data_IF_680011497561
#
_entry.id   IF_680011497561
#
_cell.length_a   1.000
_cell.length_b   1.000
_cell.length_c   1.000
_cell.angle_alpha   90.00
_cell.angle_beta   90.00
_cell.angle_gamma   90.00
#
_symmetry.space_group_name_H-M   'P 1'
#
loop_
_entity.id
_entity.type
_entity.pdbx_description
1 polymer ?
#
# COMPACT_ATOMS: atom_id res chain seq x y z
N UNK A 1 -1.90 -15.56 18.18
CA UNK A 1 -1.08 -16.47 17.10
C UNK A 1 -1.95 -16.01 15.36
N UNK A 2 -1.22 -16.11 14.17
CA UNK A 2 -1.52 -15.62 12.81
C UNK A 2 -1.84 -14.27 12.67
N UNK A 3 -1.49 -13.20 13.31
CA UNK A 3 -1.43 -11.87 13.67
C UNK A 3 -0.44 -11.03 12.36
N UNK A 4 0.20 -11.89 11.57
CA UNK A 4 0.83 -11.61 9.95
C UNK A 4 2.39 -11.15 10.35
N UNK A 5 3.05 -11.73 11.62
CA UNK A 5 4.69 -10.93 12.05
C UNK A 5 5.51 -11.45 10.37
N UNK A 6 5.59 -12.51 10.30
CA UNK A 6 6.05 -12.39 8.85
C UNK A 6 6.05 -11.90 7.86
N UNK A 7 4.33 -11.60 7.47
CA UNK A 7 4.29 -10.77 6.06
C UNK A 7 4.55 -9.29 6.27
N UNK A 8 4.81 -8.86 8.34
CA UNK A 8 4.46 -7.55 8.14
C UNK A 8 6.48 -7.23 8.15
N UNK A 9 6.90 -8.02 8.65
CA UNK A 9 8.96 -7.98 8.48
C UNK A 9 9.27 -7.99 7.01
N UNK A 10 8.39 -8.61 6.10
CA UNK A 10 8.90 -8.46 4.76
C UNK A 10 8.44 -7.01 4.39
N UNK A 11 6.93 -6.22 4.36
CA UNK A 11 6.04 -5.10 4.47
C UNK A 11 7.78 -4.24 4.96
N UNK A 12 7.80 -4.49 6.34
CA UNK A 12 8.69 -3.14 6.94
C UNK A 12 9.98 -3.05 5.92
N UNK A 13 10.47 -4.06 5.58
CA UNK A 13 11.55 -4.16 4.69
C UNK A 13 11.45 -2.70 3.45
N UNK A 14 10.38 -3.10 3.01
CA UNK A 14 10.08 -2.62 1.82
C UNK A 14 9.60 -0.95 2.15
N UNK A 15 9.27 -0.63 3.10
CA UNK A 15 8.51 0.57 3.75
C UNK A 15 10.20 1.10 4.53
N UNK A 16 11.49 0.71 4.40
CA UNK A 16 12.98 1.33 5.08
C UNK A 16 13.77 1.38 3.58
N UNK A 17 13.55 0.42 3.14
CA UNK A 17 14.56 0.88 1.52
C UNK A 17 13.44 1.74 0.77
N UNK A 18 12.36 1.91 0.87
CA UNK A 18 11.65 3.40 0.25
C UNK A 18 12.15 4.50 0.94
N UNK A 19 12.44 4.59 2.30
CA UNK A 19 13.61 5.48 2.53
C UNK A 19 14.71 5.44 2.61
N UNK A 20 15.42 4.74 1.64
CA UNK A 20 16.79 4.54 1.45
C UNK A 20 17.86 3.88 2.23
N UNK A 21 17.35 2.74 2.99
CA UNK A 21 18.06 1.96 3.89
C UNK A 21 18.17 0.76 3.89
N UNK A 22 18.72 -0.22 3.70
CA UNK A 22 19.19 -1.80 3.69
C UNK A 22 18.86 -2.62 5.01
N UNK A 23 18.17 -3.61 4.56
CA UNK A 23 17.52 -4.17 5.93
C UNK A 23 17.88 -5.81 5.28
N UNK A 24 18.23 -6.73 6.44
CA UNK A 24 18.60 -8.21 6.19
C UNK A 24 17.06 -8.48 7.33
N UNK A 25 16.45 -10.58 6.89
CA UNK A 25 15.48 -10.16 7.85
C UNK A 25 16.44 -11.78 8.32
N UNK A 26 15.76 -12.15 9.85
CA UNK A 26 16.42 -13.23 10.76
C UNK A 26 15.43 -13.89 10.70
N UNK A 27 14.99 -15.21 10.23
CA UNK A 27 14.56 -16.20 10.73
C UNK A 27 14.22 -16.57 11.91
N UNK A 28 13.79 -16.63 12.64
CA UNK A 28 13.63 -16.90 14.75
C UNK A 28 12.72 -17.72 14.46
N UNK A 29 11.52 -17.96 13.84
CA UNK A 29 10.37 -18.43 14.28
C UNK A 29 10.91 -19.96 13.61
N UNK A 30 11.57 -20.98 14.74
CA UNK A 30 12.02 -22.29 14.42
C UNK A 30 10.51 -22.94 14.60
N UNK A 31 9.59 -22.62 15.07
CA UNK A 31 8.61 -24.09 16.00
C UNK A 31 7.33 -23.98 14.99
N UNK A 32 7.16 -22.72 14.03
CA UNK A 32 6.35 -22.92 13.12
C UNK A 32 6.21 -23.92 11.99
N UNK A 33 5.92 -24.88 11.47
CA UNK A 33 6.01 -25.45 10.08
C UNK A 33 6.36 -24.39 8.86
N UNK A 34 7.06 -24.87 8.03
CA UNK A 34 7.15 -24.04 6.75
C UNK A 34 7.54 -21.94 7.17
N UNK A 35 7.89 -21.83 8.46
CA UNK A 35 7.89 -20.63 8.49
C UNK A 35 9.18 -20.03 7.92
N UNK A 36 9.77 -20.47 8.51
CA UNK A 36 11.76 -20.00 7.76
C UNK A 36 11.41 -20.27 6.08
N UNK A 37 10.78 -20.97 5.26
CA UNK A 37 10.89 -21.33 4.00
C UNK A 37 9.88 -20.05 3.41
N UNK A 38 9.04 -19.76 4.24
CA UNK A 38 7.97 -18.80 3.95
C UNK A 38 8.57 -17.08 4.33
N UNK A 39 9.47 -16.96 4.86
CA UNK A 39 9.77 -15.86 5.24
C UNK A 39 10.90 -15.81 3.65
N UNK A 40 11.60 -16.86 3.78
CA UNK A 40 12.60 -16.71 2.93
C UNK A 40 12.48 -16.48 1.11
N UNK A 41 11.11 -17.35 0.90
CA UNK A 41 10.31 -17.15 0.04
C UNK A 41 10.03 -15.70 -0.03
N UNK A 42 9.49 -15.10 1.04
CA UNK A 42 8.65 -13.73 0.97
C UNK A 42 10.14 -12.82 0.35
N UNK A 43 11.08 -13.23 1.51
CA UNK A 43 12.42 -12.23 0.89
C UNK A 43 12.69 -12.09 -0.37
N UNK A 44 12.80 -13.36 -0.95
CA UNK A 44 13.29 -13.44 -2.81
C UNK A 44 12.00 -12.59 -3.22
N UNK A 45 10.83 -12.60 -3.40
CA UNK A 45 9.93 -12.19 -3.60
C UNK A 45 10.14 -9.96 -3.48
N UNK A 46 11.03 -9.83 -2.58
CA UNK A 46 10.91 -8.26 -2.34
C UNK A 46 13.10 -8.07 -2.55
N UNK A 47 13.49 -8.89 -3.06
CA UNK A 47 14.64 -8.85 -3.16
C UNK A 47 15.05 -8.69 -2.05
N UNK A 48 15.19 -8.91 -0.69
CA UNK A 48 15.65 -8.56 0.41
C UNK A 48 16.56 -9.75 0.86
N UNK A 49 17.44 -9.84 1.75
CA UNK A 49 18.81 -11.03 2.34
C UNK A 49 17.97 -11.09 2.97
N UNK A 50 17.51 -12.87 3.24
CA UNK A 50 17.35 -13.45 4.43
C UNK A 50 18.25 -14.11 5.17
N UNK A 51 18.63 -14.67 6.36
CA UNK A 51 19.29 -15.29 7.10
C UNK A 51 18.67 -15.91 7.98
N UNK A 52 19.21 -17.53 7.81
CA UNK A 52 18.19 -18.71 8.42
C UNK A 52 18.88 -19.69 8.21
N UNK A 53 18.69 -20.28 9.79
CA UNK A 53 19.54 -22.09 10.11
C UNK A 53 18.21 -23.16 9.61
N UNK A 54 18.79 -24.35 9.46
CA UNK A 54 18.15 -25.04 9.98
C UNK A 54 17.30 -25.29 11.13
N UNK A 55 16.03 -25.29 11.17
CA UNK A 55 15.47 -25.53 12.88
C UNK A 55 15.94 -26.61 13.56
N UNK A 56 16.37 -28.12 13.33
CA UNK A 56 16.51 -29.08 13.86
C UNK A 56 17.72 -29.18 14.26
N UNK A 57 18.72 -28.07 13.93
CA UNK A 57 20.08 -27.73 13.87
C UNK A 57 20.89 -26.82 14.81
N UNK A 58 19.28 -26.01 15.09
CA UNK A 58 20.17 -25.04 15.97
C UNK A 58 19.08 -24.04 17.18
N UNK A 59 19.07 -23.39 18.03
CA UNK A 59 17.89 -22.55 18.60
C UNK A 59 18.22 -20.95 18.25
N UNK A 60 16.63 -20.67 18.83
CA UNK A 60 16.16 -18.86 18.30
C UNK A 60 17.24 -18.30 18.66
N UNK A 61 18.20 -17.89 20.30
CA UNK A 61 19.17 -17.49 20.32
C UNK A 61 20.56 -17.54 19.37
N UNK A 62 20.54 -18.74 18.80
CA UNK A 62 21.68 -18.78 17.98
C UNK A 62 21.66 -18.41 16.84
N UNK A 63 20.52 -18.56 16.07
CA UNK A 63 20.16 -17.54 15.37
C UNK A 63 19.96 -16.67 15.01
N UNK A 64 19.44 -15.51 15.86
CA UNK A 64 19.01 -14.16 16.63
C UNK A 64 20.90 -13.55 16.20
N UNK A 65 21.96 -14.12 17.22
CA UNK A 65 23.09 -14.33 17.35
C UNK A 65 24.06 -14.03 15.79
N UNK A 66 24.12 -15.29 14.64
CA UNK A 66 24.71 -15.30 14.28
C UNK A 66 23.95 -14.64 13.00
N UNK A 67 22.82 -14.47 12.75
CA UNK A 67 21.96 -13.06 12.03
C UNK A 67 22.41 -11.69 12.19
N UNK A 68 22.48 -11.42 13.60
CA UNK A 68 23.20 -9.81 13.49
C UNK A 68 24.79 -9.97 13.33
N UNK A 69 25.22 -11.16 13.28
CA UNK A 69 26.63 -11.33 13.26
C UNK A 69 26.84 -10.86 11.04
N UNK A 70 25.66 -11.88 10.88
CA UNK A 70 25.43 -11.66 9.02
C UNK A 70 25.28 -10.17 8.88
N UNK A 71 24.43 -9.57 9.54
CA UNK A 71 24.05 -8.31 9.19
C UNK A 71 24.66 -7.08 9.05
N UNK A 72 25.78 -7.16 9.99
CA UNK A 72 26.99 -5.99 10.49
C UNK A 72 28.17 -6.44 9.43
N UNK A 73 28.45 -8.22 9.05
CA UNK A 73 29.07 -8.13 7.76
C UNK A 73 28.91 -7.88 6.45
N UNK A 74 27.67 -7.59 6.53
CA UNK A 74 26.94 -6.85 5.04
C UNK A 74 26.86 -5.69 4.84
N UNK A 75 26.90 -4.71 6.19
CA UNK A 75 26.85 -3.49 6.64
C UNK A 75 25.73 -3.00 6.00
N UNK A 76 24.35 -3.82 6.11
CA UNK A 76 23.19 -3.57 6.23
C UNK A 76 22.68 -1.95 7.47
N UNK A 77 21.71 -1.31 7.23
CA UNK A 77 21.40 -0.86 8.28
C UNK A 77 20.66 -0.77 9.32
N UNK A 78 19.48 -2.46 9.00
CA UNK A 78 18.98 -3.03 9.55
C UNK A 78 18.56 -4.68 9.53
N UNK A 79 18.30 -4.84 10.88
CA UNK A 79 18.27 -6.50 11.13
C UNK A 79 16.55 -6.64 11.63
N UNK A 80 15.83 -7.44 10.93
CA UNK A 80 14.90 -7.37 11.49
C UNK A 80 14.35 -9.07 11.70
N UNK A 81 13.87 -9.16 13.20
CA UNK A 81 13.95 -10.41 13.69
C UNK A 81 12.49 -10.63 13.68
N UNK A 82 12.23 -11.92 12.71
CA UNK A 82 10.93 -12.85 12.98
C UNK A 82 10.25 -13.58 13.50
N UNK A 83 10.00 -13.21 14.57
CA UNK A 83 10.14 -14.40 16.11
C UNK A 83 8.29 -15.39 16.17
N UNK A 84 8.77 -16.89 16.19
CA UNK A 84 7.57 -17.38 16.46
C UNK A 84 5.88 -16.46 17.24
N UNK A 85 5.07 -16.58 16.78
CA UNK A 85 3.60 -16.24 17.55
C UNK A 85 3.22 -16.82 19.00
N UNK A 86 3.60 -15.94 19.60
CA UNK A 86 3.26 -16.98 21.26
C UNK A 86 1.92 -16.68 21.73
N UNK A 87 1.42 -17.21 22.61
CA UNK A 87 0.20 -16.97 23.96
C UNK A 87 1.25 -16.24 24.92
N UNK A 88 0.35 -15.05 25.61
CA UNK A 88 0.92 -14.19 26.55
C UNK A 88 1.06 -15.30 27.39
N UNK A 89 0.48 -16.03 27.61
CA UNK A 89 -0.19 -16.65 28.98
C UNK A 89 1.22 -17.66 29.04
N UNK A 90 2.12 -18.05 27.97
CA UNK A 90 2.89 -18.78 27.55
C UNK A 90 4.30 -17.96 28.71
N UNK A 91 4.46 -18.49 29.72
CA UNK A 91 5.85 -18.29 30.69
C UNK A 91 7.06 -18.63 30.05
N UNK A 92 7.52 -20.00 29.66
CA UNK A 92 8.45 -20.33 29.07
C UNK A 92 8.57 -20.05 27.55
N UNK A 93 7.96 -19.76 26.88
CA UNK A 93 8.09 -19.03 25.35
C UNK A 93 8.34 -17.29 25.97
N UNK A 94 7.44 -16.44 26.89
CA UNK A 94 7.89 -15.31 27.34
C UNK A 94 9.60 -15.00 27.88
N UNK A 95 9.87 -15.92 28.58
CA UNK A 95 11.55 -15.93 29.04
C UNK A 95 12.22 -16.59 27.84
N UNK A 96 12.20 -16.99 26.92
CA UNK A 96 12.59 -17.11 25.86
C UNK A 96 12.69 -16.17 24.72
N UNK A 97 11.71 -15.56 24.37
CA UNK A 97 11.94 -13.51 24.08
C UNK A 97 12.43 -12.64 24.41
N UNK A 98 12.64 -12.78 26.44
CA UNK A 98 13.62 -12.09 27.01
C UNK A 98 15.00 -12.20 26.75
N UNK A 99 15.41 -13.60 26.61
CA UNK A 99 16.69 -13.90 26.55
C UNK A 99 17.21 -13.31 25.40
N UNK A 100 15.96 -13.32 24.06
CA UNK A 100 16.78 -13.00 22.71
C UNK A 100 16.52 -11.58 22.77
N UNK A 101 15.78 -10.66 23.33
CA UNK A 101 15.61 -9.12 23.32
C UNK A 101 17.26 -9.09 24.14
N UNK A 102 17.62 -9.64 24.94
CA UNK A 102 19.00 -9.18 25.50
C UNK A 102 20.33 -9.60 24.87
N UNK A 103 19.41 -10.38 24.19
CA UNK A 103 21.79 -10.92 23.13
C UNK A 103 20.95 -10.05 22.26
N UNK A 104 20.01 -9.34 21.31
CA UNK A 104 20.09 -8.43 20.06
C UNK A 104 19.94 -6.89 20.72
N UNK A 105 19.60 -6.70 21.86
CA UNK A 105 19.78 -4.96 22.24
C UNK A 105 18.99 -4.34 21.70
N UNK A 106 17.66 -4.89 20.81
CA UNK A 106 17.01 -4.24 19.83
C UNK A 106 16.44 -2.65 19.96
N UNK A 107 16.69 -1.74 18.90
CA UNK A 107 16.40 -0.28 19.01
C UNK A 107 14.93 -0.24 19.23
N UNK A 108 14.14 -1.14 18.39
CA UNK A 108 12.62 -1.07 18.37
C UNK A 108 12.40 -2.68 18.70
N UNK A 109 11.18 -2.44 19.43
CA UNK A 109 10.46 -4.38 19.81
C UNK A 109 8.98 -3.79 19.60
N UNK A 110 8.46 -4.35 18.27
CA UNK A 110 7.21 -4.07 17.75
C UNK A 110 5.81 -5.08 18.22
N UNK A 111 4.74 -4.60 18.32
CA UNK A 111 3.78 -5.87 19.08
C UNK A 111 3.17 -6.07 17.17
N UNK A 112 3.08 -7.17 16.61
CA UNK A 112 1.94 -6.94 15.15
C UNK A 112 0.90 -7.46 15.83
N UNK A 113 -0.06 -6.66 16.10
CA UNK A 113 -1.63 -6.85 15.96
C UNK A 113 -2.59 -6.97 15.27
N UNK A 114 -3.33 -7.69 14.73
CA UNK A 114 -4.56 -7.93 14.10
C UNK A 114 -5.94 -6.89 14.47
N UNK A 115 -6.26 -6.07 13.64
CA UNK A 115 -7.46 -5.45 14.02
C UNK A 115 -8.60 -5.90 14.06
N UNK A 116 -8.88 -7.03 14.00
CA UNK A 116 -9.75 -7.72 14.30
C UNK A 116 -9.98 -8.45 15.63
N UNK A 117 -9.03 -8.23 16.21
CA UNK A 117 -8.82 -8.71 17.70
C UNK A 117 -9.55 -8.34 19.07
N UNK A 118 -9.73 -7.11 18.59
CA UNK A 118 -10.87 -6.28 19.27
C UNK A 118 -9.99 -6.15 20.69
N UNK A 119 -10.96 -6.42 22.09
CA UNK A 119 -10.62 -5.86 23.46
C UNK A 119 -9.37 -6.89 23.69
N UNK A 120 -8.99 -8.65 23.42
CA UNK A 120 -8.08 -9.31 23.42
C UNK A 120 -7.05 -8.45 23.03
N UNK A 121 -6.75 -7.27 21.97
CA UNK A 121 -5.48 -6.96 21.61
C UNK A 121 -5.05 -6.15 22.44
N UNK A 122 -5.48 -5.80 23.54
CA UNK A 122 -5.36 -4.61 24.64
C UNK A 122 -4.67 -5.16 25.90
N UNK A 123 -5.43 -6.23 25.87
CA UNK A 123 -4.50 -7.29 27.40
C UNK A 123 -3.17 -7.92 26.67
N UNK A 124 -3.49 -8.58 25.45
CA UNK A 124 -1.72 -9.19 25.00
C UNK A 124 -0.61 -7.93 24.70
N UNK A 125 -1.49 -6.94 24.30
CA UNK A 125 -0.15 -5.44 24.91
C UNK A 125 -0.19 -5.17 25.64
N UNK A 126 -0.83 -5.16 26.76
CA UNK A 126 -0.73 -4.64 27.86
C UNK A 126 0.74 -6.09 28.70
N UNK A 127 0.23 -7.14 28.54
CA UNK A 127 1.23 -8.24 28.83
C UNK A 127 2.59 -8.11 28.42
N UNK A 128 2.21 -8.71 27.27
CA UNK A 128 3.85 -8.06 26.50
C UNK A 128 4.59 -6.57 26.55
N UNK A 129 3.89 -5.57 26.68
CA UNK A 129 4.45 -4.56 26.86
C UNK A 129 5.30 -4.07 28.73
N UNK A 130 4.55 -5.04 29.86
CA UNK A 130 5.05 -5.71 30.80
C UNK A 130 6.51 -6.50 31.20
N UNK A 131 6.25 -7.51 30.41
CA UNK A 131 7.82 -8.30 30.19
C UNK A 131 8.67 -8.19 28.88
N UNK A 132 8.68 -7.35 28.04
CA UNK A 132 9.39 -7.05 27.06
C UNK A 132 9.32 -5.58 26.82
N UNK A 133 8.91 -4.50 27.57
CA UNK A 133 8.80 -3.28 27.31
C UNK A 133 8.78 -2.53 25.60
N UNK A 134 7.59 -2.78 25.18
CA UNK A 134 7.65 -2.81 23.68
C UNK A 134 7.55 -1.25 23.60
N UNK A 135 8.06 -0.95 22.47
CA UNK A 135 8.65 0.38 21.50
C UNK A 135 7.65 0.83 21.04
N UNK A 136 6.62 0.05 19.78
CA UNK A 136 5.59 0.27 19.26
C UNK A 136 4.84 -1.57 18.94
N UNK A 137 3.35 -0.64 18.23
CA UNK A 137 2.80 -1.20 18.16
C UNK A 137 2.55 -1.49 16.19
N UNK A 138 2.18 -2.63 15.43
CA UNK A 138 2.48 -2.30 14.19
C UNK A 138 0.95 -3.21 14.03
N UNK A 139 -0.33 -2.39 13.44
CA UNK A 139 -1.58 -2.33 13.07
C UNK A 139 -1.89 -3.75 11.81
N UNK A 140 -2.25 -4.71 11.84
CA UNK A 140 -2.89 -5.50 10.67
C UNK A 140 -3.98 -5.73 10.53
N UNK A 141 -4.45 -5.71 8.96
CA UNK A 141 -5.73 -6.37 8.69
C UNK A 141 -6.53 -4.49 8.72
N UNK A 142 -6.35 -3.67 8.99
CA UNK A 142 -6.46 -2.36 8.44
C UNK A 142 -7.18 -2.19 7.27
N UNK A 143 -7.96 -2.86 6.15
CA UNK A 143 -8.47 -3.07 5.09
C UNK A 143 -9.80 -3.68 5.32
N UNK A 144 -10.31 -4.29 6.44
CA UNK A 144 -11.53 -4.50 6.88
C UNK A 144 -12.31 -3.71 6.98
N UNK A 145 -13.55 -4.17 7.58
CA UNK A 145 -14.56 -3.06 8.54
C UNK A 145 -14.49 -3.01 9.87
N UNK A 146 -12.78 -3.54 10.30
CA UNK A 146 -12.87 -3.72 11.47
C UNK A 146 -12.73 -2.16 12.17
N UNK A 147 -13.48 -1.64 12.81
CA UNK A 147 -13.66 -0.56 13.10
C UNK A 147 -12.38 0.16 14.19
N UNK A 148 -11.66 0.77 13.53
CA UNK A 148 -9.93 0.96 14.68
C UNK A 148 -10.33 1.85 16.32
N UNK A 149 -11.67 1.36 16.82
CA UNK A 149 -11.97 1.43 18.40
C UNK A 149 -10.85 0.67 19.06
N UNK A 150 -10.43 -0.92 18.77
CA UNK A 150 -9.39 -1.17 18.81
C UNK A 150 -8.29 -0.67 18.91
N UNK A 151 -7.25 0.14 17.47
CA UNK A 151 -6.31 0.84 17.95
C UNK A 151 -6.09 2.03 19.12
N UNK A 152 -7.87 2.51 19.45
CA UNK A 152 -7.63 3.60 19.83
C UNK A 152 -7.52 3.06 21.96
N UNK A 153 -8.18 1.73 21.77
CA UNK A 153 -8.07 1.35 23.28
C UNK A 153 -6.66 0.70 23.28
N UNK A 154 -6.04 0.11 22.90
CA UNK A 154 -4.53 -0.67 23.14
C UNK A 154 -3.71 0.87 23.24
N UNK A 155 -3.38 1.79 22.30
CA UNK A 155 -2.74 2.83 23.17
C UNK A 155 -3.48 3.72 24.26
N UNK A 156 -4.28 3.53 24.35
CA UNK A 156 -4.90 4.39 25.57
C UNK A 156 -4.85 3.57 27.07
N UNK A 157 -4.74 2.37 27.12
CA UNK A 157 -4.29 1.54 28.17
C UNK A 157 -2.97 0.94 28.00
N UNK A 158 -2.18 0.64 27.22
CA UNK A 158 -1.11 -0.17 27.54
C UNK A 158 -0.16 1.08 27.15
N UNK A 159 -0.21 2.13 26.94
CA UNK A 159 0.76 3.47 26.85
C UNK A 159 1.84 3.73 25.87
N UNK A 160 1.21 1.67 24.67
CA UNK A 160 2.86 2.17 23.59
C UNK A 160 1.82 2.26 22.04
N UNK A 161 2.95 3.73 21.67
CA UNK A 161 2.25 4.14 20.54
C UNK A 161 2.32 2.75 19.36
N UNK A 162 1.10 3.05 17.97
CA UNK A 162 1.25 2.78 17.11
C UNK A 162 2.12 3.14 16.45
N UNK A 163 3.05 2.87 15.24
CA UNK A 163 4.06 3.29 14.41
C UNK A 163 3.27 3.13 13.29
N UNK A 164 2.54 2.33 12.87
CA UNK A 164 2.75 1.58 11.68
C UNK A 164 1.39 0.54 11.47
N UNK A 165 0.52 0.60 10.07
CA UNK A 165 -0.65 0.03 9.52
C UNK A 165 -0.27 -0.99 8.48
N UNK A 166 -0.58 -2.19 8.17
CA UNK A 166 -0.63 -2.96 7.11
C UNK A 166 -2.22 -2.88 6.64
N UNK A 167 -2.30 -1.76 5.68
CA UNK A 167 -3.92 -2.31 4.31
C UNK A 167 -4.11 -2.53 3.71
N UNK A 168 -3.65 -4.00 3.49
CA UNK A 168 -4.01 -4.60 2.63
C UNK A 168 -3.00 -6.18 2.75
N UNK A 169 -2.80 -6.84 1.69
CA UNK A 169 -1.84 -7.79 1.74
C UNK A 169 -0.66 -8.03 1.10
N UNK A 170 -0.56 -6.69 -0.09
CA UNK A 170 0.44 -6.62 -0.82
C UNK A 170 1.67 -6.22 -0.27
N UNK A 171 2.93 -6.67 -0.43
CA UNK A 171 4.17 -6.07 0.42
C UNK A 171 4.07 -4.59 0.20
N UNK A 172 3.65 -3.46 -0.53
CA UNK A 172 3.34 -2.25 -0.66
C UNK A 172 2.44 -2.15 0.64
N UNK A 173 1.45 -2.98 0.58
CA UNK A 173 0.02 -2.36 1.64
C UNK A 173 0.53 -1.95 3.00
N UNK A 174 1.88 -0.69 3.35
CA UNK A 174 2.17 -0.87 4.36
C UNK A 174 2.11 0.93 4.32
N UNK A 175 1.90 1.48 5.60
CA UNK A 175 1.32 2.95 5.67
C UNK A 175 1.99 3.66 7.50
N UNK A 176 2.33 4.49 7.57
CA UNK A 176 2.37 5.32 8.92
C UNK A 176 1.20 5.60 9.05
N UNK A 177 1.43 5.10 10.70
CA UNK A 177 -0.10 5.44 11.90
C UNK A 177 -0.08 6.91 12.16
N UNK A 178 -1.01 7.35 11.55
CA UNK A 178 -1.53 8.83 11.75
C UNK A 178 -3.33 9.05 12.64
N UNK A 179 -2.36 9.14 13.77
CA UNK A 179 -4.50 8.55 14.66
C UNK A 179 -5.28 9.66 14.18
N UNK A 180 -5.56 11.45 13.62
CA UNK A 180 -6.18 12.05 13.08
C UNK A 180 -6.99 11.31 11.74
N UNK A 181 -6.42 10.73 10.29
CA UNK A 181 -6.22 9.57 9.83
C UNK A 181 -7.23 9.25 9.85
N UNK A 182 -6.89 8.14 11.08
CA UNK A 182 -7.98 6.63 11.48
C UNK A 182 -9.05 7.66 11.97
N UNK A 183 -9.47 8.10 12.74
CA UNK A 183 -10.61 9.10 13.12
C UNK A 183 -11.48 9.61 12.62
N UNK A 184 -10.32 10.28 10.70
CA UNK A 184 -11.57 10.85 10.26
C UNK A 184 -12.55 9.56 8.88
N UNK A 185 -11.48 8.51 9.14
CA UNK A 185 -11.78 7.23 8.27
C UNK A 185 -13.55 6.55 8.88
N UNK A 186 -12.48 6.45 10.40
CA UNK A 186 -13.83 5.95 11.22
C UNK A 186 -15.17 7.19 11.26
N UNK A 187 -15.09 8.12 11.14
CA UNK A 187 -16.04 9.68 11.46
C UNK A 187 -16.84 9.56 9.79
N UNK A 188 -16.44 8.52 8.86
CA UNK A 188 -16.94 8.25 7.44
C UNK A 188 -16.23 10.04 6.51
N UNK A 189 -15.45 11.03 6.75
CA UNK A 189 -15.12 12.31 6.28
C UNK A 189 -14.30 11.96 4.98
N UNK A 190 -13.23 10.09 5.28
CA UNK A 190 -12.80 9.78 4.00
C UNK A 190 -11.06 10.48 4.27
N UNK A 191 -10.00 9.85 3.88
CA UNK A 191 -8.93 10.24 4.19
C UNK A 191 -7.98 10.63 3.13
N UNK A 192 -8.12 12.59 2.99
CA UNK A 192 -8.06 13.20 2.09
C UNK A 192 -6.48 13.42 2.05
N UNK A 193 -5.92 13.08 3.38
CA UNK A 193 -4.00 13.17 3.02
C UNK A 193 -3.20 12.17 3.17
N UNK A 194 -3.90 11.46 3.11
CA UNK A 194 -2.84 9.67 2.02
C UNK A 194 -3.82 10.15 0.93
N UNK A 195 -4.81 10.28 0.72
CA UNK A 195 -4.67 10.86 -1.01
C UNK A 195 -3.76 11.62 -1.75
N UNK A 196 -3.47 13.02 -0.96
CA UNK A 196 -2.52 14.03 -1.51
C UNK A 196 -1.23 12.87 -1.52
N UNK A 197 -0.72 12.47 -0.43
CA UNK A 197 0.81 12.03 -0.21
C UNK A 197 1.11 10.98 -1.24
N UNK A 198 -0.43 9.85 -1.60
CA UNK A 198 -0.08 8.83 -2.62
C UNK A 198 -0.11 9.53 -4.00
N UNK A 199 -0.47 10.79 -4.24
CA UNK A 199 -0.91 11.75 -5.42
C UNK A 199 0.33 12.31 -5.65
N UNK A 200 1.53 12.66 -4.64
CA UNK A 200 2.78 13.33 -4.21
C UNK A 200 3.88 12.18 -5.01
N UNK A 201 3.44 11.13 -4.59
CA UNK A 201 4.18 10.17 -4.62
C UNK A 201 4.31 9.80 -5.87
N UNK A 202 3.28 9.92 -6.61
CA UNK A 202 2.82 8.93 -7.82
C UNK A 202 2.91 10.10 -9.01
N UNK A 203 3.23 11.53 -8.68
CA UNK A 203 3.58 12.44 -9.34
C UNK A 203 4.70 13.79 -9.77
N UNK A 204 5.56 13.31 -10.34
CA UNK A 204 7.08 13.48 -9.61
C UNK A 204 6.63 15.38 -10.32
N UNK A 205 7.41 15.80 -9.71
CA UNK A 205 7.17 17.93 -10.08
C UNK A 205 7.61 18.20 -11.06
N UNK A 206 8.07 17.72 -11.94
CA UNK A 206 8.53 17.99 -12.91
C UNK A 206 7.18 16.86 -14.63
N UNK A 207 7.14 16.11 -13.72
CA UNK A 207 5.63 15.55 -14.62
C UNK A 207 4.33 16.28 -14.48
N UNK A 208 4.63 17.42 -13.23
CA UNK A 208 2.96 18.07 -12.79
C UNK A 208 3.46 19.08 -13.86
N UNK A 209 4.69 20.04 -13.94
CA UNK A 209 5.07 21.29 -14.38
C UNK A 209 4.85 21.07 -16.03
N UNK A 210 5.21 19.54 -16.61
CA UNK A 210 5.01 18.82 -17.80
C UNK A 210 3.62 18.67 -18.82
N UNK A 211 2.62 18.32 -17.70
CA UNK A 211 1.33 18.12 -17.92
C UNK A 211 0.41 19.94 -17.76
N UNK A 212 1.03 20.70 -16.77
CA UNK A 212 0.46 21.67 -16.98
C UNK A 212 0.66 22.41 -18.18
N UNK A 213 1.95 22.71 -18.57
CA UNK A 213 2.35 23.29 -20.03
C UNK A 213 1.81 22.82 -21.07
N UNK A 214 1.52 21.11 -21.05
CA UNK A 214 0.87 20.49 -21.96
C UNK A 214 -0.90 20.73 -22.45
N UNK A 215 -1.22 20.59 -21.10
CA UNK A 215 -2.84 21.27 -20.78
C UNK A 215 -2.95 22.90 -21.45
N UNK A 216 -2.20 23.67 -20.56
CA UNK A 216 -2.07 25.00 -21.75
C UNK A 216 -1.90 25.49 -23.17
N UNK A 217 -1.39 24.48 -23.51
CA UNK A 217 -1.02 24.44 -25.17
C UNK A 217 -2.04 23.46 -26.41
N UNK A 218 -3.41 23.07 -25.57
CA UNK A 218 -3.92 21.80 -26.02
C UNK A 218 -3.40 20.81 -26.51
N UNK A 219 -2.23 20.96 -26.19
CA UNK A 219 -1.47 19.19 -27.03
C UNK A 219 -1.63 17.78 -26.02
N UNK A 220 -2.68 17.85 -25.28
CA UNK A 220 -3.19 16.74 -25.11
C UNK A 220 -3.54 15.51 -26.04
N UNK A 221 -2.85 14.40 -25.56
CA UNK A 221 -2.77 13.30 -26.64
C UNK A 221 -3.50 11.98 -25.90
N UNK A 222 -4.20 11.15 -26.49
CA UNK A 222 -4.55 9.50 -26.19
C UNK A 222 -2.94 9.12 -25.35
N UNK A 223 -1.53 9.23 -25.82
CA UNK A 223 -0.24 9.04 -25.09
C UNK A 223 -0.27 9.26 -23.59
N UNK A 224 -0.53 10.86 -23.37
CA UNK A 224 -0.61 11.33 -22.39
C UNK A 224 -2.04 10.87 -21.59
N UNK A 225 -2.98 10.10 -21.91
CA UNK A 225 -4.34 10.02 -21.24
C UNK A 225 -3.98 8.81 -20.95
N UNK A 226 -3.12 7.36 -21.90
CA UNK A 226 -2.70 6.32 -20.98
C UNK A 226 -2.05 6.32 -19.88
N UNK A 227 -0.87 7.11 -20.39
CA UNK A 227 -0.03 7.35 -19.11
C UNK A 227 -1.01 7.50 -17.76
N UNK A 228 -1.44 8.64 -17.51
CA UNK A 228 -2.06 9.23 -16.74
C UNK A 228 -2.94 7.62 -16.32
N UNK A 229 -4.11 7.05 -16.97
CA UNK A 229 -4.73 5.79 -16.13
C UNK A 229 -3.55 4.92 -15.97
N UNK A 230 -2.39 4.43 -16.05
CA UNK A 230 -1.43 3.71 -15.77
C UNK A 230 -0.66 4.36 -14.53
N UNK A 231 -0.68 5.63 -14.15
CA UNK A 231 -0.04 6.04 -13.44
C UNK A 231 -1.66 5.79 -11.91
N UNK A 232 -2.84 6.30 -12.28
CA UNK A 232 -3.54 5.43 -11.35
C UNK A 232 -3.90 4.19 -11.01
N UNK A 233 -3.22 3.58 -12.09
CA UNK A 233 -3.55 1.67 -11.96
C UNK A 233 -3.11 1.28 -10.21
N UNK A 234 -1.51 2.54 -11.06
CA UNK A 234 -0.03 2.05 -9.81
C UNK A 234 -0.46 2.81 -8.49
N UNK A 235 -1.36 2.82 -8.47
CA UNK A 235 -1.50 3.93 -7.02
C UNK A 235 -2.54 2.96 -6.29
N UNK A 236 -2.97 1.79 -6.55
CA UNK A 236 -4.19 0.99 -6.37
C UNK A 236 -5.48 0.47 -6.62
N UNK A 237 -6.53 -0.26 -6.42
CA UNK A 237 -7.94 -0.17 -7.20
C UNK A 237 -8.73 0.69 -6.79
N UNK A 238 -8.99 1.14 -8.24
CA UNK A 238 -9.82 2.68 -7.92
C UNK A 238 -11.10 2.69 -7.22
N UNK A 239 -11.62 1.34 -7.04
CA UNK A 239 -12.67 1.82 -6.03
C UNK A 239 -12.25 2.26 -4.51
N UNK A 240 -11.09 1.97 -4.46
CA UNK A 240 -10.66 2.67 -2.84
C UNK A 240 -10.21 4.18 -2.98
N UNK A 241 -9.97 4.37 -4.19
CA UNK A 241 -9.18 6.07 -4.97
C UNK A 241 -10.68 6.71 -4.60
N UNK A 242 -11.70 6.05 -4.97
CA UNK A 242 -13.13 6.93 -4.72
C UNK A 242 -13.91 6.98 -3.82
N UNK A 243 -14.36 5.78 -2.85
CA UNK A 243 -14.11 5.49 -1.49
C UNK A 243 -13.26 7.26 -0.91
N UNK A 244 -12.18 6.93 -0.59
CA UNK A 244 -11.47 8.37 -0.44
C UNK A 244 -12.09 9.75 -0.77
N UNK A 245 -12.48 9.94 -1.64
CA UNK A 245 -13.32 11.02 -2.24
C UNK A 245 -14.49 11.75 -1.30
N UNK A 246 -13.79 12.81 -0.62
CA UNK A 246 -15.30 13.52 0.03
C UNK A 246 -16.15 13.80 -1.15
N UNK A 247 -17.58 13.36 -0.52
CA UNK A 247 -18.97 13.80 -1.59
C UNK A 247 -19.24 12.61 -2.90
N UNK A 248 -18.34 12.03 -3.03
CA UNK A 248 -18.20 10.77 -4.09
C UNK A 248 -19.17 9.95 -3.62
N UNK A 249 -18.59 9.35 -2.10
CA UNK A 249 -18.92 8.05 -1.31
C UNK A 249 -20.75 8.00 -1.60
N UNK A 250 -21.54 9.03 -1.74
CA UNK A 250 -22.80 9.02 -2.11
C UNK A 250 -23.01 8.69 -3.23
N UNK A 251 -22.19 9.02 -4.30
CA UNK A 251 -22.66 8.80 -5.89
C UNK A 251 -22.34 7.20 -6.25
N UNK A 252 -21.49 6.84 -5.38
CA UNK A 252 -20.45 5.69 -5.59
C UNK A 252 -22.05 4.62 -4.99
N UNK A 253 -22.36 4.63 -3.83
CA UNK A 253 -23.55 4.35 -3.39
C UNK A 253 -24.82 3.73 -4.13
N UNK A 254 -25.17 4.59 -4.80
CA UNK A 254 -26.05 5.19 -5.87
C UNK A 254 -26.30 4.20 -7.10
N UNK A 255 -25.15 3.27 -7.36
CA UNK A 255 -24.67 2.81 -8.56
C UNK A 255 -24.16 3.14 -9.66
N UNK A 256 -24.37 4.25 -9.80
CA UNK A 256 -23.59 5.05 -10.76
C UNK A 256 -22.18 4.90 -11.33
N UNK A 257 -21.55 4.18 -10.34
CA UNK A 257 -19.65 3.92 -10.60
C UNK A 257 -19.67 2.97 -10.30
N UNK A 258 -20.44 1.47 -9.83
CA UNK A 258 -19.91 0.20 -9.45
C UNK A 258 -19.40 -1.01 -10.45
N UNK A 259 -19.03 -0.23 -11.70
CA UNK A 259 -18.57 -0.83 -12.72
C UNK A 259 -17.22 -0.41 -13.19
N UNK A 260 -16.06 0.21 -12.01
CA UNK A 260 -14.81 0.18 -12.84
C UNK A 260 -14.33 -0.74 -12.50
N UNK A 261 -14.37 -1.52 -13.58
CA UNK A 261 -13.73 -2.91 -13.29
C UNK A 261 -12.43 -2.53 -13.84
N UNK A 262 -11.50 -3.40 -12.96
CA UNK A 262 -10.10 -3.46 -13.50
C UNK A 262 -9.71 -3.83 -15.26
N UNK A 263 -10.81 -4.50 -15.58
CA UNK A 263 -10.35 -4.95 -16.82
C UNK A 263 -11.13 -3.63 -17.44
N UNK A 264 -12.12 -2.76 -17.34
CA UNK A 264 -12.25 -1.52 -18.32
C UNK A 264 -10.37 -0.80 -18.80
N UNK A 265 -9.61 -0.58 -17.57
CA UNK A 265 -8.31 -0.12 -17.50
C UNK A 265 -7.73 -0.81 -18.91
N UNK A 266 -7.79 -2.33 -18.96
CA UNK A 266 -6.93 -3.02 -20.00
C UNK A 266 -7.37 -2.89 -20.88
N UNK A 267 -8.65 -2.80 -21.47
CA UNK A 267 -9.13 -2.43 -22.55
C UNK A 267 -9.15 -1.08 -22.91
N UNK A 268 -9.02 -0.16 -22.31
CA UNK A 268 -8.30 1.08 -22.60
C UNK A 268 -7.62 1.19 -23.23
N UNK A 269 -6.36 0.52 -22.63
CA UNK A 269 -4.78 0.14 -23.20
C UNK A 269 -4.73 -0.32 -23.85
N UNK A 270 -5.61 -2.11 -24.45
CA UNK A 270 -5.51 -2.59 -25.87
C UNK A 270 -6.09 -1.52 -26.61
N UNK A 271 -7.02 -1.17 -26.77
CA UNK A 271 -7.65 0.07 -27.74
C UNK A 271 -6.67 0.99 -28.22
N UNK A 272 -5.74 1.62 -27.02
CA UNK A 272 -4.76 2.68 -27.61
C UNK A 272 -3.81 1.95 -27.86
N UNK A 273 -3.39 0.73 -27.48
CA UNK A 273 -2.23 -0.07 -27.91
C UNK A 273 -2.35 -0.06 -29.68
N UNK A 274 -3.44 -0.35 -30.05
CA UNK A 274 -3.94 -0.87 -31.36
C UNK A 274 -4.21 0.67 -31.79
N UNK A 275 -3.81 1.89 -31.80
CA UNK A 275 -3.39 3.36 -32.64
C UNK A 275 -2.31 2.97 -33.09
N UNK A 276 -1.64 3.60 -34.41
CA UNK A 276 -0.72 4.36 -34.73
C UNK A 276 -0.15 5.57 -34.33
N UNK A 277 1.03 5.56 -33.76
CA UNK A 277 1.33 7.03 -33.19
C UNK A 277 0.90 8.32 -33.64
N UNK A 278 0.52 8.15 -35.10
CA UNK A 278 -0.16 9.74 -35.65
C UNK A 278 -1.68 9.42 -35.20
N UNK A 279 -2.03 8.46 -35.27
CA UNK A 279 -3.51 8.37 -34.38
C UNK A 279 -3.60 8.91 -32.86
N UNK A 280 -2.70 8.35 -32.40
CA UNK A 280 -2.42 8.48 -30.49
C UNK A 280 -2.28 10.01 -30.66
N UNK A 281 -1.33 10.76 -31.19
CA UNK A 281 -1.39 12.01 -31.43
C UNK A 281 -2.74 13.22 -31.54
N UNK A 282 -3.33 12.74 -32.55
CA UNK A 282 -4.15 13.64 -33.33
C UNK A 282 -5.17 12.51 -33.07
N UNK A 283 -6.15 12.05 -32.35
CA UNK A 283 -7.74 11.90 -32.46
C UNK A 283 -8.32 11.73 -32.85
N UNK A 284 -8.59 12.96 -33.61
CA UNK A 284 -9.72 13.59 -34.94
C UNK A 284 -9.48 12.69 -36.04
N UNK A 285 -8.35 12.15 -36.48
CA UNK A 285 -8.31 11.59 -37.34
C UNK A 285 -8.86 9.93 -37.79
N UNK A 286 -9.47 9.43 -36.29
CA UNK A 286 -9.66 8.34 -35.84
C UNK A 286 -11.45 8.39 -36.85
N UNK A 287 -11.60 8.06 -38.05
CA UNK A 287 -12.50 7.76 -39.26
C UNK A 287 -12.90 6.09 -38.68
N UNK A 288 -14.23 6.21 -39.44
CA UNK A 288 -14.89 4.64 -39.31
C UNK A 288 -14.25 3.33 -39.69
N UNK A 289 -13.13 3.63 -40.64
CA UNK A 289 -12.45 2.68 -41.19
C UNK A 289 -11.36 2.25 -40.21
N UNK A 290 -10.82 3.19 -39.45
CA UNK A 290 -9.50 3.20 -38.66
C UNK A 290 -10.42 2.74 -37.29
N UNK A 291 -11.42 2.71 -36.87
CA UNK A 291 -12.29 2.26 -35.74
C UNK A 291 -12.47 0.93 -35.98
N UNK A 292 -12.60 0.44 -37.12
CA UNK A 292 -12.72 -1.10 -37.16
C UNK A 292 -11.59 -1.43 -37.44
N UNK A 293 -10.53 -1.30 -37.86
CA UNK A 293 -8.88 -1.19 -38.00
C UNK A 293 -8.65 -1.99 -36.19
N UNK A 294 -8.71 -0.53 -35.30
CA UNK A 294 -8.34 -0.77 -34.04
C UNK A 294 -9.16 -1.73 -33.41
N UNK A 295 -10.72 -1.77 -33.38
CA UNK A 295 -11.32 -2.93 -33.06
C UNK A 295 -11.13 -4.06 -33.29
N UNK A 296 -10.86 -4.45 -34.20
CA UNK A 296 -9.98 -5.80 -34.66
C UNK A 296 -8.47 -6.05 -33.73
N UNK A 297 -7.95 -5.01 -33.82
CA UNK A 297 -6.32 -5.35 -33.30
C UNK A 297 -6.77 -5.25 -31.46
N UNK A 298 -7.88 -4.86 -31.20
CA UNK A 298 -7.85 -4.77 -29.44
C UNK A 298 -8.81 -5.93 -29.09
N UNK A 299 -9.42 -6.63 -30.16
CA UNK A 299 -10.68 -7.44 -29.90
C UNK A 299 -11.76 -6.82 -29.62
N UNK A 300 -12.05 -5.72 -29.15
CA UNK A 300 -13.21 -5.08 -28.85
C UNK A 300 -14.35 -4.53 -29.83
N UNK A 301 -14.99 -3.83 -29.76
CA UNK A 301 -16.14 -3.20 -30.74
C UNK A 301 -15.87 -1.46 -31.03
N UNK A 302 -16.62 -1.49 -32.54
CA UNK A 302 -16.20 -0.05 -32.77
C UNK A 302 -16.89 1.08 -31.92
N UNK A 303 -18.41 0.76 -31.07
CA UNK A 303 -18.64 0.88 -30.29
C UNK A 303 -18.21 1.65 -28.83
N UNK A 304 -17.18 0.46 -28.28
CA UNK A 304 -16.38 0.67 -27.15
C UNK A 304 -15.26 1.68 -27.36
N UNK A 305 -14.72 2.09 -29.14
CA UNK A 305 -13.66 3.31 -29.35
C UNK A 305 -14.85 4.34 -29.33
N UNK A 306 -15.97 3.96 -29.81
CA UNK A 306 -16.67 5.48 -29.62
C UNK A 306 -16.91 5.93 -28.17
N UNK A 307 -17.12 5.28 -27.16
CA UNK A 307 -17.02 5.59 -26.24
C UNK A 307 -15.56 6.20 -25.20
N UNK A 308 -14.79 5.44 -25.43
CA UNK A 308 -13.46 5.83 -25.07
C UNK A 308 -13.02 7.46 -26.07
N UNK A 309 -13.09 7.99 -26.75
CA UNK A 309 -13.02 9.11 -27.78
C UNK A 309 -14.14 9.98 -26.81
N UNK A 310 -15.78 9.59 -27.03
CA UNK A 310 -15.77 10.51 -25.63
C UNK A 310 -15.42 11.04 -24.68
N UNK A 311 -15.23 9.68 -23.61
CA UNK A 311 -14.59 9.84 -22.41
C UNK A 311 -13.51 10.85 -22.77
N UNK A 312 -12.50 10.85 -23.49
CA UNK A 312 -11.57 11.35 -23.75
C UNK A 312 -11.79 12.98 -24.37
N UNK A 313 -12.69 13.09 -25.12
CA UNK A 313 -13.23 14.74 -24.96
C UNK A 313 -13.69 15.24 -24.35
N UNK A 314 -14.34 14.53 -22.99
CA UNK A 314 -14.85 15.08 -21.88
C UNK A 314 -13.44 14.85 -21.00
N UNK A 315 -12.96 14.61 -20.93
CA UNK A 315 -11.17 14.86 -20.01
C UNK A 315 -10.73 15.63 -20.65
N UNK A 316 -10.49 16.08 -21.88
CA UNK A 316 -10.16 17.32 -22.62
C UNK A 316 -10.99 18.80 -22.33
N UNK A 317 -12.32 18.43 -22.06
CA UNK A 317 -13.03 20.20 -21.80
C UNK A 317 -12.52 19.88 -20.47
N UNK A 318 -12.64 18.93 -19.66
CA UNK A 318 -12.61 19.50 -18.07
C UNK A 318 -10.99 19.32 -17.92
N UNK A 319 -10.56 19.37 -18.36
CA UNK A 319 -8.71 19.61 -18.07
C UNK A 319 -8.34 20.92 -18.59
N UNK A 320 -9.19 21.18 -19.54
CA UNK A 320 -9.34 23.13 -20.03
C UNK A 320 -10.02 23.88 -18.66
N UNK A 321 -10.69 23.77 -18.99
CA UNK A 321 -11.29 24.10 -17.41
C UNK A 321 -10.70 24.32 -16.44
N UNK A 322 -10.01 23.35 -15.90
CA UNK A 322 -9.21 23.57 -14.86
C UNK A 322 -7.64 24.65 -15.20
N UNK A 323 -7.45 24.39 -16.24
CA UNK A 323 -6.40 25.21 -16.92
C UNK A 323 -6.15 26.30 -17.06
N UNK A 324 -7.97 27.07 -17.41
CA UNK A 324 -8.20 28.05 -17.04
C UNK A 324 -8.60 28.26 -15.99
N UNK A 325 -8.45 27.98 -14.82
CA UNK A 325 -8.99 28.63 -13.41
C UNK A 325 -8.20 28.79 -12.46
N UNK A 326 -7.84 29.53 -12.73
CA UNK A 326 -6.30 30.17 -11.15
C UNK A 326 -6.22 30.04 -10.37
N UNK A 327 -7.08 29.38 -9.60
CA UNK A 327 -7.50 28.92 -7.93
C UNK A 327 -8.07 27.49 -7.70
N UNK A 328 -7.27 26.70 -6.93
CA UNK A 328 -7.68 25.48 -6.71
C UNK A 328 -8.59 25.38 -5.49
N UNK A 329 -8.89 26.53 -4.84
CA UNK A 329 -9.70 26.45 -3.95
C UNK A 329 -11.15 26.75 -4.09
N UNK A 330 -11.27 26.73 -5.57
CA UNK A 330 -12.93 27.09 -5.89
C UNK A 330 -13.39 25.55 -6.57
N UNK A 331 -12.37 24.89 -6.97
CA UNK A 331 -12.77 23.12 -7.39
C UNK A 331 -13.42 22.62 -5.94
N UNK A 332 -13.30 22.84 -4.49
CA UNK A 332 -14.00 22.49 -3.53
C UNK A 332 -16.01 22.67 -3.44
N UNK A 333 -15.69 23.93 -4.32
CA UNK A 333 -17.27 24.50 -4.14
C UNK A 333 -18.18 24.10 -5.39
N UNK A 334 -17.49 23.50 -6.13
CA UNK A 334 -17.97 23.00 -7.31
C UNK A 334 -18.88 21.20 -7.16
N UNK A 335 -18.07 20.84 -5.97
CA UNK A 335 -18.70 19.33 -5.55
C UNK A 335 -19.43 19.49 -4.29
N UNK A 336 -19.81 20.66 -3.74
CA UNK A 336 -21.24 20.94 -2.78
C UNK A 336 -22.78 21.09 -3.66
#
# INVERSE_FOLDING_TARGET
>A
QGSGKTTTSSKLVMSLRKQGNDALLIAADLQRPAAIDQLVSLGKQIDAPVYSEPANSTTVEKVVENGIKEAKTKGVDFAIVDTAGRLSIDDELMDQLQRVKAICNPLEVLLVVDAMTGQEAVNVAQEFNERLALTGLIMTKMDGDARGGAALSITSVSGVPIKLMGVGEKPGDFEDFFPDRLASRILGMGDVLTLIEKAQDAITEEDAKALEKKLRNNTFTFEDFLSQIQTLKKMGPMNQIFEMIPGMSHMAKNGMMNNVDEDRVKYVEAIISSMTVKERQNPEIINGSRRRRIALGSGTSPQEINQLMNQFKQTQKMMKRFANTKNPRSLMGMFK
#
